data_IF_776631209907
#
_entry.id   IF_776631209907
#
_cell.length_a   1.000
_cell.length_b   1.000
_cell.length_c   1.000
_cell.angle_alpha   90.00
_cell.angle_beta   90.00
_cell.angle_gamma   90.00
#
_symmetry.space_group_name_H-M   'P 1'
#
loop_
_entity.id
_entity.type
_entity.pdbx_description
1 polymer ?
#
# COMPACT_ATOMS: atom_id res chain seq x y z
N UNK A 1 -7.80 8.07 15.48
CA UNK A 1 -7.08 6.60 16.75
C UNK A 1 -7.79 5.34 16.41
N UNK A 2 -9.30 5.66 16.15
CA UNK A 2 -9.65 4.45 16.17
C UNK A 2 -9.45 3.62 15.16
N UNK A 3 -9.55 4.25 13.59
CA UNK A 3 -8.90 3.84 12.20
C UNK A 3 -7.51 2.62 12.60
N UNK A 4 -6.39 3.41 13.63
CA UNK A 4 -5.18 3.06 13.66
C UNK A 4 -5.33 1.76 14.88
N UNK A 5 -6.71 1.66 15.76
CA UNK A 5 -7.13 0.66 16.52
C UNK A 5 -7.16 -0.44 15.98
N UNK A 6 -8.02 -0.72 14.62
CA UNK A 6 -8.45 -1.36 13.59
C UNK A 6 -7.32 -2.10 12.61
N UNK A 7 -6.99 -1.32 12.32
CA UNK A 7 -6.01 -1.50 11.53
C UNK A 7 -4.50 -1.68 11.42
N UNK A 8 -3.90 -1.65 12.59
CA UNK A 8 -2.95 -1.87 13.11
C UNK A 8 -2.24 -2.49 14.08
N UNK A 9 -1.47 -3.97 14.10
CA UNK A 9 -1.25 -4.76 14.87
C UNK A 9 -0.13 -4.19 16.13
N UNK A 10 0.77 -3.54 15.43
CA UNK A 10 1.48 -2.37 16.09
C UNK A 10 1.49 -1.14 15.92
N UNK A 11 1.81 -0.41 17.18
CA UNK A 11 1.61 1.48 16.93
C UNK A 11 2.82 1.90 17.68
N UNK A 12 3.63 3.03 17.26
CA UNK A 12 4.71 3.33 17.73
C UNK A 12 4.45 4.84 18.17
N UNK A 13 4.69 5.35 19.23
CA UNK A 13 4.52 6.73 19.46
C UNK A 13 6.07 7.54 19.60
N UNK A 14 6.05 8.64 18.73
CA UNK A 14 7.14 9.26 18.99
C UNK A 14 6.39 10.79 19.18
N UNK A 15 7.49 11.51 20.21
CA UNK A 15 6.75 12.87 20.81
C UNK A 15 8.41 13.99 20.32
N UNK A 16 8.42 15.00 19.72
CA UNK A 16 9.33 16.09 19.33
C UNK A 16 10.17 15.25 18.71
N UNK A 17 9.96 14.16 17.38
CA UNK A 17 10.79 13.60 16.81
C UNK A 17 11.86 12.08 17.68
N UNK A 18 11.16 12.26 18.76
CA UNK A 18 12.16 11.02 19.65
C UNK A 18 11.09 10.10 19.62
N UNK A 19 11.56 8.80 19.14
CA UNK A 19 11.08 7.62 19.68
C UNK A 19 10.30 7.32 21.23
N UNK A 20 8.97 6.90 21.71
CA UNK A 20 8.51 7.14 23.32
C UNK A 20 8.73 5.41 23.43
N UNK A 21 7.80 4.65 22.14
CA UNK A 21 6.74 3.06 22.58
C UNK A 21 6.43 2.59 21.84
N UNK A 22 6.46 1.49 21.48
CA UNK A 22 6.35 0.22 20.36
C UNK A 22 5.46 -0.61 20.76
N UNK A 23 3.83 -0.98 20.52
CA UNK A 23 3.54 -2.22 20.70
C UNK A 23 2.11 -2.21 20.16
N UNK A 24 1.67 -3.31 20.46
CA UNK A 24 -0.17 -3.62 20.38
C UNK A 24 -0.73 -2.48 20.86
N UNK A 25 -1.65 -2.30 20.54
CA UNK A 25 -2.50 -0.89 20.74
C UNK A 25 -3.37 -1.42 22.29
N UNK A 26 -3.36 -2.70 23.17
CA UNK A 26 -3.52 -3.57 24.32
C UNK A 26 -2.31 -3.66 25.43
N UNK A 27 -1.23 -3.11 25.09
CA UNK A 27 -0.33 -2.98 25.42
C UNK A 27 0.22 -1.21 25.45
N UNK A 28 0.25 -0.83 24.55
CA UNK A 28 0.45 0.79 24.92
C UNK A 28 -0.81 0.73 25.96
N UNK A 29 -1.93 0.86 25.99
CA UNK A 29 -3.34 1.29 27.15
C UNK A 29 -2.37 0.82 28.18
N UNK A 30 -2.07 -0.72 28.60
CA UNK A 30 -1.84 -0.98 29.74
C UNK A 30 -0.52 -0.50 30.56
N UNK A 31 0.24 0.34 29.54
CA UNK A 31 1.73 1.03 30.03
C UNK A 31 1.94 2.05 29.89
N UNK A 32 0.68 2.47 29.26
CA UNK A 32 0.51 4.24 29.52
C UNK A 32 -1.07 4.53 29.43
N UNK A 33 -1.54 3.67 29.44
CA UNK A 33 -3.37 4.21 30.01
C UNK A 33 -3.19 4.68 31.28
N UNK A 34 -2.96 5.55 31.64
CA UNK A 34 -3.07 5.53 33.15
C UNK A 34 -4.52 5.77 33.51
N UNK A 35 -5.01 5.33 34.68
CA UNK A 35 -5.80 5.12 35.26
C UNK A 35 -7.30 3.56 34.46
N UNK A 36 -8.51 3.77 35.70
CA UNK A 36 -9.83 3.67 35.09
C UNK A 36 -10.92 4.67 35.24
N UNK A 37 -11.68 4.58 33.99
CA UNK A 37 -12.61 5.42 34.47
C UNK A 37 -14.38 4.78 34.51
N UNK A 38 -14.92 5.13 35.28
CA UNK A 38 -16.28 4.85 36.27
C UNK A 38 -17.17 5.69 35.68
N UNK A 39 -18.82 4.35 35.37
CA UNK A 39 -19.62 5.47 35.60
C UNK A 39 -20.68 4.60 36.40
N UNK A 40 -21.82 5.56 37.30
CA UNK A 40 -22.41 5.04 37.81
C UNK A 40 -23.28 5.37 38.22
N UNK A 41 -24.77 4.93 37.95
CA UNK A 41 -26.15 5.46 37.61
C UNK A 41 -27.01 4.97 38.90
N UNK A 42 -27.45 6.08 39.38
CA UNK A 42 -27.91 6.61 40.55
C UNK A 42 -29.51 5.93 40.41
N UNK A 43 -30.12 4.99 41.13
CA UNK A 43 -31.84 5.32 41.74
C UNK A 43 -32.32 6.37 42.18
N UNK A 44 -33.40 6.94 41.41
CA UNK A 44 -33.57 7.85 41.15
C UNK A 44 -34.11 9.23 42.63
N UNK A 45 -33.24 10.43 42.52
CA UNK A 45 -33.78 11.29 43.51
C UNK A 45 -33.94 11.20 45.00
N UNK A 46 -32.89 10.78 45.54
CA UNK A 46 -32.66 10.80 47.15
C UNK A 46 -31.23 11.45 47.35
N UNK A 47 -31.43 13.24 47.65
CA UNK A 47 -30.81 13.79 48.53
C UNK A 47 -29.91 13.73 49.28
N UNK A 48 -28.73 14.11 48.93
CA UNK A 48 -27.87 14.55 49.63
C UNK A 48 -26.40 13.63 50.46
N UNK A 49 -27.16 12.45 50.99
CA UNK A 49 -26.46 11.12 51.91
C UNK A 49 -26.00 10.30 50.95
N UNK A 50 -26.28 10.06 50.00
CA UNK A 50 -26.00 8.79 49.15
C UNK A 50 -24.20 9.54 48.41
N UNK A 51 -24.52 10.72 48.33
CA UNK A 51 -23.13 11.58 47.66
C UNK A 51 -22.19 11.51 48.83
N UNK A 52 -22.21 11.67 49.74
CA UNK A 52 -21.13 11.52 51.13
C UNK A 52 -20.55 9.97 50.99
N UNK A 53 -21.55 9.28 51.17
CA UNK A 53 -20.89 7.94 51.76
C UNK A 53 -20.28 7.32 50.15
N UNK A 54 -20.76 7.43 48.98
CA UNK A 54 -19.67 7.63 47.65
C UNK A 54 -18.65 8.08 47.75
N UNK A 55 -18.35 8.96 48.46
CA UNK A 55 -17.50 9.96 48.39
C UNK A 55 -16.40 9.69 49.51
N UNK A 56 -16.93 8.83 50.60
CA UNK A 56 -16.32 8.49 51.87
C UNK A 56 -15.88 7.33 51.23
N UNK A 57 -16.79 6.27 50.76
CA UNK A 57 -16.03 5.10 49.89
C UNK A 57 -14.67 4.81 48.96
N UNK A 58 -14.52 6.37 48.60
CA UNK A 58 -13.44 6.32 47.24
C UNK A 58 -12.83 7.48 47.45
N UNK A 59 -12.07 7.73 48.98
CA UNK A 59 -11.10 8.15 49.14
C UNK A 59 -9.80 8.47 48.23
N UNK A 60 -9.23 9.38 48.25
CA UNK A 60 -7.85 10.07 47.58
C UNK A 60 -8.23 9.77 46.38
N UNK A 61 -8.31 8.45 45.63
CA UNK A 61 -7.35 7.84 44.36
C UNK A 61 -9.02 8.15 42.98
N UNK A 62 -9.72 8.78 43.43
CA UNK A 62 -11.30 9.00 42.55
C UNK A 62 -11.32 10.56 42.73
N UNK A 63 -11.06 10.80 41.53
CA UNK A 63 -11.28 11.79 40.65
C UNK A 63 -12.97 12.07 40.61
N UNK A 64 -13.76 12.56 40.60
CA UNK A 64 -15.09 13.02 39.92
C UNK A 64 -14.70 13.91 38.47
N UNK A 65 -15.21 13.47 37.68
CA UNK A 65 -15.04 14.45 36.77
C UNK A 65 -16.26 15.06 36.09
N UNK A 66 -17.65 14.26 35.85
CA UNK A 66 -18.93 14.65 35.78
C UNK A 66 -19.29 14.55 36.53
N UNK A 67 -21.03 15.15 37.20
CA UNK A 67 -22.06 14.86 37.38
C UNK A 67 -23.41 15.24 36.59
N UNK A 68 -24.18 14.17 36.14
CA UNK A 68 -25.34 14.08 35.69
C UNK A 68 -26.54 13.96 36.54
N UNK A 69 -27.44 14.11 36.17
CA UNK A 69 -29.04 14.03 37.21
C UNK A 69 -28.48 12.45 37.87
N UNK A 70 -28.62 11.40 37.30
CA UNK A 70 -28.86 10.35 37.62
C UNK A 70 -27.14 9.59 37.54
N UNK A 71 -25.76 9.80 37.02
CA UNK A 71 -24.91 9.06 36.38
C UNK A 71 -23.43 10.09 37.07
N UNK A 72 -22.61 9.39 38.06
CA UNK A 72 -21.60 9.80 37.82
C UNK A 72 -20.11 9.24 37.40
N UNK A 73 -19.61 10.01 36.74
CA UNK A 73 -18.30 10.12 36.33
C UNK A 73 -16.94 10.03 36.87
N UNK A 74 -16.13 9.27 37.47
CA UNK A 74 -14.91 9.10 38.14
C UNK A 74 -14.24 8.67 37.71
N UNK A 75 -12.80 8.99 37.42
CA UNK A 75 -11.35 9.00 36.91
C UNK A 75 -10.57 8.55 38.57
N UNK A 76 -9.91 7.56 38.14
CA UNK A 76 -8.71 6.76 38.75
C UNK A 76 -7.49 7.41 38.55
N UNK A 77 -6.73 7.90 39.14
CA UNK A 77 -5.72 8.58 38.58
C UNK A 77 -4.31 7.49 38.76
N UNK A 78 -4.37 6.05 39.40
CA UNK A 78 -3.40 5.27 39.99
C UNK A 78 -3.57 4.11 39.89
N UNK A 79 -2.41 3.45 39.05
CA UNK A 79 -2.14 2.10 38.46
C UNK A 79 -2.21 1.04 39.71
N UNK A 80 -1.71 1.28 40.78
CA UNK A 80 -1.93 0.84 42.23
C UNK A 80 -3.38 0.39 42.81
N UNK A 81 -4.57 0.56 42.35
CA UNK A 81 -5.77 0.05 42.41
C UNK A 81 -6.29 -0.96 42.12
N UNK A 82 -6.28 -2.09 42.66
CA UNK A 82 -6.81 -3.90 41.94
C UNK A 82 -8.43 -3.41 41.65
N UNK A 83 -8.28 -4.29 40.67
CA UNK A 83 -9.78 -4.34 39.80
C UNK A 83 -10.67 -5.07 40.73
N UNK A 84 -10.22 -5.87 41.93
CA UNK A 84 -10.94 -6.82 42.53
C UNK A 84 -11.50 -5.72 43.55
N UNK A 85 -10.58 -4.56 44.06
CA UNK A 85 -11.03 -3.63 45.18
C UNK A 85 -11.88 -2.59 44.59
N UNK A 86 -11.69 -2.38 43.41
CA UNK A 86 -13.02 -1.75 42.82
C UNK A 86 -14.53 -2.24 42.83
N UNK A 87 -14.71 -3.36 41.42
CA UNK A 87 -15.87 -4.20 41.50
C UNK A 87 -16.04 -4.44 42.81
N UNK A 88 -15.85 -4.91 43.99
CA UNK A 88 -16.04 -5.33 45.31
C UNK A 88 -16.65 -4.22 45.94
N UNK A 89 -16.54 -2.72 45.69
CA UNK A 89 -16.73 -1.71 46.15
C UNK A 89 -18.01 -1.39 45.84
N UNK A 90 -17.91 -1.76 44.42
CA UNK A 90 -19.46 -1.42 43.53
C UNK A 90 -20.40 -1.99 43.42
N UNK A 91 -19.88 -3.44 43.90
CA UNK A 91 -20.71 -4.92 43.87
C UNK A 91 -21.65 -4.34 45.60
N UNK A 92 -20.84 -4.15 46.25
CA UNK A 92 -21.51 -3.78 47.79
C UNK A 92 -22.59 -2.71 47.58
N UNK A 93 -22.47 -1.23 46.85
CA UNK A 93 -23.37 -0.47 46.77
C UNK A 93 -24.59 -0.79 45.92
N UNK A 94 -24.35 -2.25 44.91
CA UNK A 94 -25.66 -2.43 44.01
C UNK A 94 -26.33 -3.22 45.22
N UNK A 95 -25.67 -4.39 45.84
CA UNK A 95 -26.52 -4.86 47.11
C UNK A 95 -26.78 -4.27 47.84
N UNK A 96 -26.38 -3.01 48.59
CA UNK A 96 -27.23 -2.36 49.30
C UNK A 96 -28.24 -1.29 48.43
N UNK A 97 -28.57 -1.59 47.33
CA UNK A 97 -30.04 -0.64 46.36
C UNK A 97 -29.56 0.79 45.96
N UNK A 98 -27.72 1.07 46.48
CA UNK A 98 -27.39 2.78 46.56
C UNK A 98 -27.50 2.79 44.75
N UNK A 99 -27.19 1.89 43.75
CA UNK A 99 -26.41 2.26 42.81
C UNK A 99 -27.76 1.02 41.53
N UNK A 100 -28.34 1.69 40.54
CA UNK A 100 -28.90 0.98 39.54
C UNK A 100 -27.97 -0.12 38.91
N UNK A 101 -26.53 0.79 38.29
CA UNK A 101 -26.00 0.17 37.05
C UNK A 101 -24.26 0.72 37.56
N UNK A 102 -23.63 0.10 37.25
CA UNK A 102 -21.97 0.40 36.85
C UNK A 102 -21.75 -0.13 35.85
N UNK A 103 -20.60 0.95 35.45
CA UNK A 103 -19.85 0.30 34.33
C UNK A 103 -17.82 0.61 34.68
N UNK A 104 -16.72 -0.09 34.52
CA UNK A 104 -15.27 0.52 34.70
C UNK A 104 -14.48 0.26 33.10
N UNK A 105 -14.34 0.78 32.75
CA UNK A 105 -13.82 1.41 31.09
C UNK A 105 -11.84 1.27 31.36
N UNK A 106 -11.30 1.16 30.84
CA UNK A 106 -10.04 1.50 30.72
C UNK A 106 -9.79 2.80 29.76
N UNK A 107 -8.72 3.37 30.27
CA UNK A 107 -8.64 4.87 29.07
C UNK A 107 -8.33 4.10 27.44
N UNK A 108 -9.25 4.79 26.88
CA UNK A 108 -8.65 4.78 25.20
C UNK A 108 -7.43 4.73 25.01
N UNK A 109 -7.30 4.67 23.62
CA UNK A 109 -5.49 4.92 22.99
C UNK A 109 -5.82 6.61 22.79
N UNK A 110 -6.95 7.12 22.69
CA UNK A 110 -6.92 8.91 22.69
C UNK A 110 -6.77 9.41 23.77
N UNK A 111 -6.78 9.26 25.03
CA UNK A 111 -6.63 8.98 26.23
C UNK A 111 -5.12 9.29 26.53
N UNK A 112 -4.38 8.39 25.78
CA UNK A 112 -2.71 7.98 25.99
C UNK A 112 -2.16 8.97 25.72
N UNK A 113 -3.03 9.28 24.36
CA UNK A 113 -1.80 10.18 23.36
C UNK A 113 -2.04 11.63 23.67
N UNK A 114 -3.44 11.78 24.65
CA UNK A 114 -3.57 13.11 25.11
C UNK A 114 -2.71 13.23 26.01
N UNK A 115 -2.34 12.34 27.00
CA UNK A 115 -1.09 12.30 27.93
C UNK A 115 -0.42 12.71 27.92
N UNK A 116 0.47 12.08 26.53
CA UNK A 116 1.80 12.26 26.19
C UNK A 116 2.26 13.30 25.69
N UNK A 117 0.81 14.00 24.88
CA UNK A 117 0.92 15.88 24.74
C UNK A 117 0.78 16.88 26.06
N UNK A 118 0.14 16.18 27.12
CA UNK A 118 -0.15 16.94 28.21
C UNK A 118 1.42 16.89 28.86
N UNK A 119 2.06 15.85 28.83
CA UNK A 119 3.48 16.15 29.52
C UNK A 119 4.68 16.70 28.71
N UNK A 120 4.20 16.88 27.60
CA UNK A 120 4.82 17.98 26.76
C UNK A 120 4.64 19.53 27.04
N UNK A 121 3.23 19.97 27.21
CA UNK A 121 3.41 21.22 28.22
C UNK A 121 3.36 21.18 29.46
N UNK A 122 3.94 20.42 30.48
CA UNK A 122 3.97 20.05 32.02
C UNK A 122 5.70 20.10 31.71
N UNK A 123 6.32 19.53 30.73
CA UNK A 123 7.97 19.41 30.64
C UNK A 123 8.01 20.76 30.41
N UNK A 124 7.27 21.52 28.97
CA UNK A 124 7.71 22.96 28.75
C UNK A 124 7.85 24.11 30.08
N UNK A 125 6.57 23.95 30.66
CA UNK A 125 6.59 24.76 32.16
C UNK A 125 7.72 24.41 33.22
N UNK A 126 7.76 22.99 33.44
CA UNK A 126 9.54 23.03 34.35
C UNK A 126 10.33 23.13 33.60
N UNK A 127 10.76 23.49 32.45
CA UNK A 127 11.98 24.03 32.20
C UNK A 127 12.04 25.46 32.14
N UNK A 128 10.58 26.49 32.40
CA UNK A 128 10.48 27.82 32.26
C UNK A 128 10.87 27.98 34.11
N UNK A 129 10.26 27.24 34.66
CA UNK A 129 10.52 27.40 36.03
C UNK A 129 12.07 27.14 36.61
N UNK A 130 13.09 26.36 36.06
CA UNK A 130 14.02 26.15 36.13
C UNK A 130 15.11 26.72 36.24
N UNK A 131 14.64 27.92 34.64
CA UNK A 131 15.79 28.83 34.11
C UNK A 131 15.16 30.38 34.82
N UNK A 132 14.18 30.69 35.43
CA UNK A 132 14.50 31.72 36.00
C UNK A 132 15.27 31.63 37.52
N UNK A 133 15.67 30.09 38.02
CA UNK A 133 16.14 30.18 39.51
C UNK A 133 17.79 29.93 39.34
N UNK A 134 18.51 30.03 37.54
CA UNK A 134 19.79 30.18 37.54
C UNK A 134 20.43 31.64 36.66
N UNK A 135 19.33 32.59 36.85
CA UNK A 135 19.86 33.80 36.26
C UNK A 135 20.06 34.66 37.64
N UNK A 136 20.55 33.50 38.80
CA UNK A 136 21.24 34.69 39.65
C UNK A 136 22.56 33.82 40.38
N UNK A 137 23.53 33.64 39.47
CA UNK A 137 24.72 33.07 39.48
C UNK A 137 25.45 33.00 38.59
N UNK A 138 25.83 33.50 37.85
CA UNK A 138 27.02 33.68 36.48
C UNK A 138 27.37 34.82 35.86
N UNK A 139 28.88 34.78 37.37
CA UNK A 139 30.24 35.49 37.34
C UNK A 139 31.34 34.41 37.50
N UNK A 140 31.65 34.33 36.89
CA UNK A 140 33.14 33.53 36.90
C UNK A 140 33.38 32.51 35.85
N UNK A 141 34.48 32.58 34.82
CA UNK A 141 35.69 32.38 34.56
C UNK A 141 35.42 30.56 33.83
N UNK A 142 35.70 30.94 32.54
CA UNK A 142 36.04 30.04 31.64
C UNK A 142 37.22 30.19 30.50
N UNK A 143 38.07 29.57 30.97
CA UNK A 143 39.47 29.68 30.44
C UNK A 143 39.52 27.88 30.68
N UNK A 144 39.90 27.39 29.31
CA UNK A 144 40.55 26.29 29.05
C UNK A 144 40.24 24.57 29.47
N UNK A 145 39.72 24.00 28.31
CA UNK A 145 40.56 23.16 27.72
C UNK A 145 39.85 22.23 26.84
N UNK A 146 39.93 21.37 25.71
CA UNK A 146 40.04 20.44 24.72
C UNK A 146 39.11 19.87 23.75
N UNK A 147 39.61 19.80 23.06
CA UNK A 147 39.25 19.82 21.37
C UNK A 147 38.74 18.15 20.99
N UNK A 148 38.07 18.47 19.92
CA UNK A 148 38.07 17.37 18.65
C UNK A 148 36.95 16.08 18.88
N UNK A 149 35.95 15.85 18.38
CA UNK A 149 36.10 15.97 16.28
C UNK A 149 34.71 14.94 16.09
N UNK A 150 34.35 15.63 14.72
CA UNK A 150 32.98 15.27 14.16
C UNK A 150 33.54 13.93 13.11
N UNK A 151 32.71 12.85 12.94
CA UNK A 151 32.92 11.98 11.79
C UNK A 151 31.80 12.26 10.56
N UNK A 152 32.20 12.25 8.97
CA UNK A 152 32.03 13.05 7.73
C UNK A 152 31.27 11.45 6.83
N UNK A 153 30.54 11.96 5.83
CA UNK A 153 29.71 11.22 4.76
C UNK A 153 31.06 10.90 4.02
N UNK A 154 31.32 9.31 3.22
CA UNK A 154 31.59 9.23 2.33
C UNK A 154 31.28 9.52 0.88
N UNK A 155 32.16 10.42 -0.13
CA UNK A 155 32.02 10.59 -1.42
C UNK A 155 33.28 9.77 -1.75
N UNK A 156 33.00 9.10 -2.87
CA UNK A 156 34.24 7.85 -3.83
C UNK A 156 35.10 9.21 -4.76
N UNK A 157 36.56 8.74 -4.18
CA UNK A 157 37.62 9.75 -5.07
C UNK A 157 37.93 8.97 -6.37
N UNK A 158 37.88 10.37 -7.44
CA UNK A 158 38.45 10.31 -8.64
C UNK A 158 39.79 9.59 -8.52
N UNK A 159 40.77 8.77 -9.27
CA UNK A 159 41.91 8.74 -9.19
C UNK A 159 42.75 9.36 -10.42
N UNK A 160 43.39 10.02 -10.72
CA UNK A 160 44.41 10.87 -12.26
C UNK A 160 45.91 9.99 -11.65
N UNK A 161 45.88 9.15 -12.52
CA UNK A 161 47.54 8.57 -12.67
C UNK A 161 47.37 8.95 -14.50
N UNK A 162 48.70 9.66 -14.66
CA UNK A 162 49.03 10.16 -16.08
C UNK A 162 49.83 9.12 -16.21
N UNK A 163 50.21 8.79 -17.76
CA UNK A 163 51.49 8.50 -18.32
C UNK A 163 51.11 6.45 -18.95
N UNK A 164 50.71 6.60 -20.08
CA UNK A 164 51.01 6.06 -20.80
C UNK A 164 50.32 5.75 -22.70
N UNK A 165 51.42 6.43 -23.19
CA UNK A 165 51.68 6.41 -24.79
C UNK A 165 50.89 5.02 -25.61
N UNK A 166 49.92 5.30 -25.91
CA UNK A 166 49.70 4.10 -27.20
C UNK A 166 48.72 4.54 -28.47
N UNK A 167 49.64 5.07 -29.30
CA UNK A 167 48.75 5.56 -30.59
C UNK A 167 47.12 5.10 -31.18
N UNK A 168 46.71 6.56 -31.21
CA UNK A 168 45.46 6.10 -31.84
C UNK A 168 45.61 5.46 -33.73
N UNK A 169 44.88 4.31 -33.47
CA UNK A 169 44.82 3.92 -34.72
C UNK A 169 43.22 4.51 -35.08
N UNK A 170 43.60 5.09 -36.00
CA UNK A 170 41.98 5.25 -36.56
C UNK A 170 40.75 4.36 -36.96
N UNK A 171 40.02 3.40 -36.06
CA UNK A 171 39.02 2.79 -36.77
C UNK A 171 38.45 3.30 -37.98
N UNK A 172 38.05 2.57 -38.80
CA UNK A 172 37.12 2.78 -40.17
C UNK A 172 36.11 2.94 -39.78
N UNK A 173 35.40 4.20 -40.20
CA UNK A 173 33.95 4.54 -40.05
C UNK A 173 33.18 3.64 -41.34
N UNK A 174 32.74 2.78 -41.21
CA UNK A 174 31.17 2.34 -42.20
C UNK A 174 30.88 0.80 -41.31
N UNK A 175 29.70 1.04 -40.74
CA UNK A 175 28.48 -0.15 -40.83
C UNK A 175 27.32 0.91 -39.44
N UNK A 176 26.97 0.63 -39.57
CA UNK A 176 25.39 0.80 -38.41
C UNK A 176 25.38 -0.43 -37.53
N UNK A 177 25.79 0.08 -36.07
CA UNK A 177 25.98 -1.14 -35.06
C UNK A 177 24.04 -1.36 -34.53
N UNK A 178 23.29 -1.73 -35.31
CA UNK A 178 22.41 -2.45 -34.89
C UNK A 178 22.78 -3.89 -34.13
N UNK A 179 23.31 -3.05 -33.12
CA UNK A 179 23.19 -4.30 -31.66
C UNK A 179 21.49 -3.83 -31.42
N UNK A 180 21.11 -5.22 -31.11
CA UNK A 180 20.10 -5.54 -30.52
C UNK A 180 20.67 -6.44 -29.51
N UNK A 181 20.58 -6.00 -28.30
CA UNK A 181 20.81 -6.53 -27.03
C UNK A 181 19.95 -7.79 -27.01
N UNK A 182 19.76 -8.98 -27.06
CA UNK A 182 19.67 -9.75 -26.69
C UNK A 182 19.15 -10.37 -25.42
N UNK A 183 18.16 -10.22 -24.92
CA UNK A 183 17.60 -10.51 -23.56
C UNK A 183 19.07 -12.17 -23.04
N UNK A 184 19.46 -11.73 -21.91
CA UNK A 184 19.57 -13.08 -21.04
C UNK A 184 18.51 -13.75 -20.43
N UNK A 185 17.55 -14.07 -20.54
CA UNK A 185 16.52 -14.50 -20.55
C UNK A 185 16.76 -15.76 -18.98
N UNK A 186 17.10 -16.46 -19.00
CA UNK A 186 17.62 -17.29 -17.87
C UNK A 186 17.90 -16.30 -16.36
N UNK A 187 18.58 -15.48 -16.72
CA UNK A 187 19.37 -14.44 -15.73
C UNK A 187 18.25 -13.64 -15.00
N UNK A 188 17.42 -12.72 -15.94
CA UNK A 188 16.35 -12.39 -15.80
C UNK A 188 15.52 -13.05 -15.01
N UNK A 189 14.94 -14.13 -15.16
CA UNK A 189 14.14 -14.80 -15.16
C UNK A 189 14.56 -15.09 -13.10
N UNK A 190 15.70 -15.73 -13.50
CA UNK A 190 16.65 -15.72 -12.00
C UNK A 190 16.39 -14.31 -11.30
N UNK A 191 16.96 -13.14 -11.53
CA UNK A 191 16.79 -11.87 -11.15
C UNK A 191 15.04 -11.65 -10.35
N UNK A 192 14.05 -11.68 -11.72
CA UNK A 192 12.89 -11.30 -11.08
C UNK A 192 12.36 -12.57 -9.99
N UNK A 193 12.81 -13.64 -9.97
CA UNK A 193 12.20 -14.92 -8.84
C UNK A 193 12.68 -14.45 -7.41
N UNK A 194 14.04 -13.81 -7.47
CA UNK A 194 14.87 -13.46 -6.64
C UNK A 194 14.37 -12.38 -5.70
N UNK A 195 14.13 -11.26 -6.33
CA UNK A 195 13.00 -9.51 -6.10
C UNK A 195 11.92 -10.11 -5.54
N UNK A 196 11.25 -11.20 -5.67
CA UNK A 196 10.26 -11.52 -5.52
C UNK A 196 10.37 -12.11 -4.15
N UNK A 197 11.25 -12.76 -3.87
CA UNK A 197 11.63 -13.28 -2.48
C UNK A 197 12.08 -12.21 -2.02
N UNK A 198 12.90 -11.51 -1.89
CA UNK A 198 13.66 -10.40 -0.97
C UNK A 198 12.24 -9.35 -0.94
N UNK A 199 11.45 -8.99 -1.66
CA UNK A 199 10.10 -8.16 -1.42
C UNK A 199 9.58 -9.19 -0.48
N UNK A 200 9.31 -10.34 -0.60
CA UNK A 200 7.85 -10.82 0.27
C UNK A 200 9.00 -11.03 1.73
N UNK A 201 10.37 -10.94 2.12
CA UNK A 201 11.06 -11.23 3.40
C UNK A 201 10.75 -9.54 3.29
N UNK A 202 10.86 -8.47 2.90
CA UNK A 202 10.70 -7.23 3.86
C UNK A 202 9.40 -6.87 4.12
N UNK A 203 8.23 -7.28 3.01
CA UNK A 203 6.73 -6.71 3.44
C UNK A 203 6.47 -7.87 4.47
N UNK A 204 6.95 -8.95 5.20
CA UNK A 204 6.85 -10.24 6.19
C UNK A 204 5.34 -10.85 5.48
N UNK A 205 4.91 -11.00 4.56
CA UNK A 205 3.46 -11.33 4.30
C UNK A 205 4.08 -13.15 3.80
N UNK A 206 2.97 -13.62 3.77
CA UNK A 206 2.79 -14.95 3.93
C UNK A 206 2.37 -15.94 2.33
N UNK A 207 3.18 -15.13 1.45
CA UNK A 207 2.51 -15.65 0.15
C UNK A 207 2.29 -14.68 -0.95
N UNK A 208 1.79 -15.03 -2.25
CA UNK A 208 1.64 -14.22 -3.31
C UNK A 208 -0.20 -14.73 -3.78
N UNK A 209 -0.98 -14.16 -4.19
CA UNK A 209 -2.03 -14.05 -4.85
C UNK A 209 -2.29 -13.13 -6.30
N UNK A 210 -2.43 -14.20 -7.34
CA UNK A 210 -2.47 -13.99 -8.87
C UNK A 210 -3.99 -14.42 -9.37
N UNK A 211 -4.52 -13.29 -10.27
CA UNK A 211 -5.54 -13.31 -11.22
C UNK A 211 -4.95 -14.12 -12.39
N UNK A 212 -5.40 -15.50 -12.99
CA UNK A 212 -5.40 -16.11 -14.12
C UNK A 212 -6.15 -15.49 -15.12
N UNK A 213 -6.29 -15.13 -16.24
CA UNK A 213 -7.14 -14.46 -17.21
C UNK A 213 -6.80 -15.67 -18.41
N UNK A 214 -6.11 -16.64 -18.33
CA UNK A 214 -5.95 -17.31 -19.97
C UNK A 214 -5.04 -16.49 -21.11
N UNK A 215 -4.40 -15.01 -20.31
CA UNK A 215 -3.75 -14.33 -21.35
C UNK A 215 -2.29 -14.41 -20.64
N UNK A 216 -0.96 -14.57 -21.53
CA UNK A 216 0.33 -14.51 -21.23
C UNK A 216 0.93 -14.04 -20.14
N UNK A 217 0.83 -12.72 -19.97
CA UNK A 217 1.51 -11.81 -18.73
C UNK A 217 1.16 -12.35 -17.35
N UNK A 218 -0.93 -12.86 -17.03
CA UNK A 218 -0.65 -13.99 -16.02
C UNK A 218 -0.10 -15.16 -16.02
N UNK A 219 0.10 -15.70 -17.20
CA UNK A 219 0.88 -16.97 -16.97
C UNK A 219 1.98 -16.95 -16.70
N UNK A 220 2.98 -15.61 -17.42
CA UNK A 220 4.16 -15.25 -16.78
C UNK A 220 4.03 -15.27 -15.40
N UNK A 221 3.64 -14.09 -15.02
CA UNK A 221 3.27 -13.90 -13.63
C UNK A 221 3.57 -14.73 -12.38
N UNK A 222 2.47 -15.65 -12.78
CA UNK A 222 2.13 -16.83 -11.61
C UNK A 222 2.98 -17.95 -11.79
N UNK A 223 3.62 -17.95 -13.20
CA UNK A 223 4.92 -19.06 -13.13
C UNK A 223 5.94 -18.75 -12.73
N UNK A 224 6.26 -17.50 -12.37
CA UNK A 224 7.48 -16.84 -11.95
C UNK A 224 7.14 -17.14 -10.34
N UNK A 225 6.16 -16.33 -10.02
CA UNK A 225 5.44 -16.51 -8.57
C UNK A 225 5.38 -18.03 -7.63
N UNK A 226 5.00 -18.93 -8.88
CA UNK A 226 5.34 -20.56 -8.21
C UNK A 226 6.29 -20.49 -8.44
N UNK A 227 7.42 -20.41 -9.19
CA UNK A 227 9.10 -20.93 -8.86
C UNK A 227 9.76 -20.07 -7.97
N UNK A 228 9.01 -19.42 -6.88
CA UNK A 228 9.81 -18.81 -5.88
C UNK A 228 9.80 -19.49 -4.61
N UNK A 229 8.71 -20.76 -4.89
CA UNK A 229 8.64 -21.70 -3.93
C UNK A 229 7.85 -21.18 -2.12
N UNK A 230 7.48 -19.86 -2.70
CA UNK A 230 6.21 -19.57 -1.34
C UNK A 230 4.83 -19.87 -1.91
N UNK A 231 4.19 -19.44 -0.81
CA UNK A 231 2.44 -19.77 -0.99
C UNK A 231 1.85 -18.70 -2.08
N UNK A 232 1.36 -19.41 -3.02
CA UNK A 232 0.82 -18.82 -4.16
C UNK A 232 -0.71 -19.72 -3.91
N UNK A 233 -1.70 -18.32 -4.37
CA UNK A 233 -2.90 -18.35 -4.64
C UNK A 233 -3.17 -18.10 -5.68
N UNK A 234 -4.13 -18.81 -7.07
CA UNK A 234 -3.97 -18.33 -8.46
C UNK A 234 -5.35 -18.49 -8.20
N UNK A 235 -6.44 -17.60 -9.15
CA UNK A 235 -7.86 -17.60 -9.36
C UNK A 235 -7.98 -16.77 -10.89
N UNK A 236 -8.87 -18.11 -10.92
CA UNK A 236 -10.02 -17.64 -12.10
C UNK A 236 -10.74 -16.89 -11.92
N UNK A 237 -11.50 -15.85 -12.64
CA UNK A 237 -12.58 -14.51 -12.13
C UNK A 237 -13.34 -14.66 -13.27
N UNK A 238 -14.12 -15.17 -14.29
CA UNK A 238 -15.04 -15.07 -15.34
C UNK A 238 -15.99 -14.06 -14.85
N UNK A 239 -15.73 -12.49 -15.83
CA UNK A 239 -17.46 -12.39 -15.78
C UNK A 239 -17.55 -12.02 -17.03
N UNK A 240 -18.64 -12.54 -17.49
CA UNK A 240 -19.48 -12.86 -19.20
C UNK A 240 -18.48 -13.42 -20.26
N UNK A 241 -17.04 -13.93 -19.53
CA UNK A 241 -15.58 -14.20 -20.04
C UNK A 241 -15.78 -15.22 -21.37
N UNK A 242 -15.43 -15.04 -22.79
CA UNK A 242 -15.20 -16.21 -23.59
C UNK A 242 -15.05 -18.24 -22.77
N UNK A 243 -15.58 -18.81 -23.67
CA UNK A 243 -15.36 -19.94 -23.42
C UNK A 243 -13.51 -20.32 -23.66
N UNK A 244 -13.12 -19.64 -24.86
CA UNK A 244 -12.04 -20.40 -24.92
C UNK A 244 -10.57 -19.48 -23.93
N UNK A 245 -10.69 -18.16 -23.42
CA UNK A 245 -10.11 -17.77 -22.35
C UNK A 245 -10.25 -18.22 -21.17
N UNK A 246 -11.56 -18.69 -20.16
CA UNK A 246 -11.67 -19.67 -19.33
C UNK A 246 -10.79 -21.01 -19.90
N UNK A 247 -11.14 -21.65 -20.74
CA UNK A 247 -10.32 -22.70 -20.75
C UNK A 247 -9.28 -22.58 -20.91
N UNK A 248 -8.32 -21.84 -21.50
CA UNK A 248 -6.46 -21.18 -21.17
C UNK A 248 -6.44 -21.11 -20.06
N UNK A 249 -7.52 -20.30 -18.88
CA UNK A 249 -6.82 -20.07 -17.43
C UNK A 249 -7.24 -21.18 -15.99
N UNK A 250 -8.46 -22.01 -17.09
CA UNK A 250 -8.50 -23.29 -16.22
C UNK A 250 -7.30 -24.57 -16.33
N UNK A 251 -6.70 -24.21 -17.86
CA UNK A 251 -5.57 -25.47 -18.03
C UNK A 251 -4.25 -25.45 -17.55
N UNK A 252 -4.08 -23.52 -17.54
CA UNK A 252 -3.07 -23.03 -16.78
C UNK A 252 -3.02 -23.60 -15.40
N UNK A 253 -4.14 -22.69 -14.34
CA UNK A 253 -3.96 -23.52 -13.28
C UNK A 253 -3.82 -24.37 -12.69
N UNK A 254 -4.70 -25.63 -13.46
CA UNK A 254 -4.12 -27.15 -13.48
C UNK A 254 -2.86 -27.51 -13.70
N UNK A 255 -2.16 -26.51 -14.87
CA UNK A 255 -0.81 -26.75 -15.04
C UNK A 255 0.69 -26.37 -13.71
N UNK A 256 0.34 -25.20 -12.97
CA UNK A 256 0.59 -24.91 -11.80
C UNK A 256 0.29 -25.55 -10.85
N UNK A 257 -0.81 -26.04 -10.47
CA UNK A 257 -0.82 -27.05 -9.02
C UNK A 257 -0.81 -28.50 -9.71
N UNK A 258 -0.64 -28.76 -10.79
CA UNK A 258 -0.38 -30.15 -10.74
C UNK A 258 2.11 -30.30 -10.84
N UNK A 259 2.22 -29.08 -10.85
CA UNK A 259 4.05 -29.40 -10.84
C UNK A 259 4.68 -28.48 -9.94
N UNK A 260 3.84 -27.06 -8.87
CA UNK A 260 4.26 -26.73 -7.74
C UNK A 260 3.46 -27.20 -6.57
N UNK A 261 3.95 -27.72 -6.10
CA UNK A 261 3.05 -27.94 -4.43
C UNK A 261 3.21 -26.51 -3.48
N UNK A 262 3.49 -25.01 -3.76
CA UNK A 262 3.32 -24.27 -3.00
C UNK A 262 2.26 -23.55 -4.00
N UNK A 263 1.54 -24.03 -4.65
CA UNK A 263 0.22 -23.28 -5.25
C UNK A 263 -0.80 -24.03 -5.11
N UNK A 264 -1.75 -23.21 -4.95
CA UNK A 264 -3.28 -23.90 -4.99
C UNK A 264 -4.07 -22.42 -5.70
N UNK A 265 -5.05 -23.26 -6.32
CA UNK A 265 -5.94 -22.78 -7.41
C UNK A 265 -7.02 -22.29 -7.01
N UNK A 266 -7.74 -21.57 -7.28
CA UNK A 266 -9.31 -21.35 -7.42
C UNK A 266 -10.34 -20.70 -8.04
N UNK A 267 -11.70 -20.94 -8.49
CA UNK A 267 -12.34 -20.25 -9.45
C UNK A 267 -13.46 -19.52 -8.50
N UNK A 268 -13.81 -18.15 -8.88
CA UNK A 268 -14.19 -17.57 -8.50
C UNK A 268 -15.34 -16.29 -9.36
N UNK A 269 -16.32 -16.98 -10.06
CA UNK A 269 -17.21 -16.46 -10.86
C UNK A 269 -17.77 -15.16 -10.09
N UNK A 270 -17.82 -14.33 -11.34
CA UNK A 270 -17.90 -12.50 -10.60
C UNK A 270 -18.93 -12.56 -11.44
N UNK A 271 -19.75 -13.01 -12.28
CA UNK A 271 -20.84 -12.46 -13.45
C UNK A 271 -21.66 -12.20 -12.78
N UNK A 272 -22.52 -12.92 -11.77
CA UNK A 272 -23.96 -12.59 -11.02
C UNK A 272 -23.62 -11.28 -10.22
N UNK A 273 -22.11 -10.68 -9.13
CA UNK A 273 -22.24 -9.77 -8.35
C UNK A 273 -22.20 -8.51 -9.97
N UNK A 274 -21.63 -8.79 -11.08
CA UNK A 274 -21.30 -7.67 -11.84
C UNK A 274 -22.70 -7.81 -12.82
N UNK A 275 -23.70 -8.48 -13.02
CA UNK A 275 -24.86 -8.35 -13.18
C UNK A 275 -25.91 -7.43 -12.08
N UNK A 276 -25.82 -7.62 -11.32
CA UNK A 276 -26.41 -7.03 -10.20
C UNK A 276 -25.98 -5.51 -9.83
N UNK A 277 -24.84 -5.37 -10.01
CA UNK A 277 -23.88 -4.11 -10.56
C UNK A 277 -25.33 -3.16 -11.89
N UNK A 278 -24.56 -3.74 -12.67
CA UNK A 278 -25.19 -3.58 -14.02
C UNK A 278 -26.72 -3.02 -13.91
N UNK A 279 -27.53 -4.44 -13.30
CA UNK A 279 -28.83 -3.73 -13.26
C UNK A 279 -29.48 -2.49 -12.14
N UNK A 280 -28.38 -2.19 -11.14
CA UNK A 280 -28.61 -1.10 -9.94
C UNK A 280 -28.27 0.37 -10.98
N UNK A 281 -27.16 0.28 -11.51
CA UNK A 281 -26.72 1.86 -12.10
C UNK A 281 -27.71 1.50 -13.20
N UNK A 282 -27.93 0.99 -13.88
CA UNK A 282 -28.93 0.89 -15.49
C UNK A 282 -30.05 1.79 -15.02
N UNK A 283 -30.34 1.25 -13.43
CA UNK A 283 -31.69 1.95 -12.98
C UNK A 283 -31.95 3.56 -12.92
N UNK A 284 -30.78 3.57 -12.05
CA UNK A 284 -30.16 4.97 -11.75
C UNK A 284 -29.73 5.78 -12.09
N UNK A 285 -29.04 5.80 -13.53
CA UNK A 285 -29.02 6.27 -15.22
C UNK A 285 -30.05 7.54 -15.47
N UNK A 286 -30.62 8.41 -15.13
CA UNK A 286 -31.30 9.81 -15.43
C UNK A 286 -30.90 10.07 -16.87
N UNK A 287 -31.25 9.58 -17.76
CA UNK A 287 -31.43 9.70 -19.24
C UNK A 287 -29.93 9.63 -20.32
N UNK A 288 -29.88 9.70 -21.31
CA UNK A 288 -29.44 9.75 -22.29
C UNK A 288 -28.11 8.61 -22.62
N UNK A 289 -28.25 7.71 -23.51
CA UNK A 289 -27.32 6.44 -24.30
C UNK A 289 -25.70 7.15 -24.04
N UNK A 290 -24.63 7.22 -23.05
CA UNK A 290 -23.99 7.61 -23.18
C UNK A 290 -22.35 6.67 -23.52
N UNK A 291 -21.82 7.42 -24.55
CA UNK A 291 -20.80 6.57 -25.31
C UNK A 291 -19.70 5.76 -24.67
N UNK A 292 -19.72 6.03 -23.33
CA UNK A 292 -18.66 5.58 -22.95
C UNK A 292 -18.91 4.90 -21.81
N UNK A 293 -20.54 4.10 -21.71
CA UNK A 293 -20.96 2.98 -20.84
C UNK A 293 -20.52 1.94 -20.69
N UNK A 294 -20.11 1.34 -22.03
CA UNK A 294 -19.10 0.11 -21.87
C UNK A 294 -18.16 -0.33 -21.83
N UNK A 295 -17.06 1.13 -21.88
CA UNK A 295 -15.84 1.36 -21.48
C UNK A 295 -16.09 1.45 -19.34
N UNK A 296 -17.29 2.25 -19.26
CA UNK A 296 -17.41 2.09 -17.96
C UNK A 296 -17.47 0.76 -17.17
N UNK A 297 -18.35 -0.20 -17.89
CA UNK A 297 -18.59 -1.31 -17.41
C UNK A 297 -17.62 -2.64 -17.70
N UNK A 298 -16.46 -2.46 -18.72
CA UNK A 298 -15.46 -2.81 -19.17
C UNK A 298 -14.39 -2.74 -17.61
N UNK A 299 -14.21 -1.00 -17.15
CA UNK A 299 -13.24 -1.03 -15.70
C UNK A 299 -14.01 -1.44 -14.85
N UNK A 300 -15.09 -1.21 -14.50
CA UNK A 300 -16.01 -2.02 -13.18
C UNK A 300 -15.98 -3.63 -12.87
N UNK A 301 -15.65 -4.32 -13.89
CA UNK A 301 -15.65 -5.67 -14.36
C UNK A 301 -13.80 -5.95 -13.66
N UNK A 302 -12.86 -5.71 -14.53
CA UNK A 302 -11.64 -4.65 -13.77
C UNK A 302 -11.33 -5.05 -12.52
N UNK A 303 -11.98 -3.77 -11.68
CA UNK A 303 -12.01 -3.49 -10.50
C UNK A 303 -12.60 -4.84 -9.50
N UNK A 304 -13.79 -5.43 -10.53
CA UNK A 304 -14.13 -5.96 -9.30
C UNK A 304 -13.52 -7.79 -9.41
N UNK A 305 -12.55 -7.68 -9.74
CA UNK A 305 -11.56 -8.95 -10.21
C UNK A 305 -10.26 -8.34 -9.26
N UNK A 306 -10.40 -6.90 -8.92
CA UNK A 306 -9.06 -6.27 -8.24
C UNK A 306 -10.08 -6.80 -6.37
N UNK A 307 -10.79 -6.31 -6.08
CA UNK A 307 -11.29 -6.44 -4.83
C UNK A 307 -11.36 -7.94 -4.18
N UNK A 308 -11.92 -8.70 -5.73
CA UNK A 308 -11.62 -10.49 -5.13
C UNK A 308 -10.54 -10.57 -4.40
N UNK A 309 -9.72 -10.05 -5.58
CA UNK A 309 -7.72 -10.57 -5.19
C UNK A 309 -7.20 -9.61 -3.65
N UNK A 310 -7.55 -8.74 -3.46
CA UNK A 310 -7.40 -7.96 -2.10
C UNK A 310 -8.04 -8.90 -1.02
N UNK A 311 -9.13 -9.67 -1.81
CA UNK A 311 -10.43 -9.81 -0.08
C UNK A 311 -9.29 -11.19 0.29
N UNK A 312 -8.93 -12.32 -1.09
CA UNK A 312 -8.35 -13.45 -0.69
C UNK A 312 -6.71 -13.20 0.12
N UNK A 313 -5.99 -11.72 -0.57
CA UNK A 313 -4.85 -11.57 -0.06
C UNK A 313 -5.18 -10.92 1.35
N UNK A 314 -5.75 -10.42 1.52
CA UNK A 314 -6.05 -10.04 2.93
C UNK A 314 -6.08 -10.77 3.79
N UNK A 315 -7.08 -11.72 3.72
CA UNK A 315 -7.42 -13.26 4.71
C UNK A 315 -6.56 -14.20 4.72
N UNK A 316 -5.72 -13.82 3.80
CA UNK A 316 -4.17 -15.26 3.76
C UNK A 316 -2.91 -14.16 4.25
N UNK A 317 -3.26 -13.13 4.50
CA UNK A 317 -1.94 -11.87 4.38
C UNK A 317 -0.90 -12.50 3.07
N UNK A 318 -1.57 -12.33 2.19
CA UNK A 318 -0.63 -12.51 0.76
C UNK A 318 -0.42 -11.06 0.07
N UNK A 319 0.19 -10.89 -0.96
CA UNK A 319 0.75 -10.06 -1.67
C UNK A 319 -0.03 -9.70 -3.17
N UNK A 320 -0.69 -9.10 -3.33
CA UNK A 320 -1.58 -9.31 -5.02
C UNK A 320 -0.70 -8.66 -6.09
N UNK A 321 -0.11 -9.54 -6.63
CA UNK A 321 1.22 -8.88 -7.45
C UNK A 321 0.31 -8.86 -9.40
N UNK A 322 0.63 -7.94 -9.67
CA UNK A 322 0.11 -7.45 -11.12
C UNK A 322 0.99 -8.10 -12.22
N UNK A 323 -0.12 -7.96 -13.18
CA UNK A 323 0.45 -8.56 -14.61
C UNK A 323 0.81 -7.44 -15.67
N UNK A 324 0.92 -6.30 -15.58
CA UNK A 324 1.30 -5.48 -16.10
C UNK A 324 2.17 -5.50 -16.87
N UNK A 325 2.44 -5.47 -18.00
CA UNK A 325 3.88 -5.13 -18.71
C UNK A 325 4.54 -3.95 -19.05
N UNK A 326 5.29 -3.80 -19.46
CA UNK A 326 6.12 -1.99 -19.63
C UNK A 326 5.04 -1.31 -20.78
N UNK A 327 4.57 -2.21 -22.00
CA UNK A 327 4.39 -1.35 -22.93
C UNK A 327 3.01 -1.31 -22.24
N UNK A 328 2.35 -1.71 -22.05
CA UNK A 328 0.88 -1.51 -21.63
C UNK A 328 0.43 -0.71 -20.30
N UNK A 329 1.19 -1.14 -19.54
CA UNK A 329 0.77 0.01 -18.13
C UNK A 329 1.83 0.73 -18.15
N UNK A 330 3.18 1.21 -18.45
CA UNK A 330 3.64 2.13 -18.45
C UNK A 330 4.45 2.63 -19.83
N UNK A 331 3.95 2.48 -20.92
CA UNK A 331 4.39 2.79 -22.17
C UNK A 331 2.78 4.04 -22.79
N UNK A 332 1.91 2.85 -22.63
CA UNK A 332 0.18 3.65 -23.47
C UNK A 332 -0.48 3.86 -22.32
N UNK A 333 -0.24 3.21 -20.96
CA UNK A 333 -1.49 3.43 -20.02
C UNK A 333 -2.80 2.52 -20.31
N UNK A 334 -2.65 1.45 -20.94
CA UNK A 334 -3.29 0.47 -21.27
C UNK A 334 -3.91 -0.54 -20.21
N UNK A 335 -4.61 0.25 -19.16
CA UNK A 335 -4.90 -0.58 -18.24
C UNK A 335 -6.39 -0.19 -17.35
N UNK A 336 -7.08 -0.77 -16.17
CA UNK A 336 -7.96 -0.36 -15.33
C UNK A 336 -7.09 0.46 -14.15
N UNK A 337 -7.21 1.72 -13.97
CA UNK A 337 -6.83 2.39 -12.99
C UNK A 337 -7.55 2.00 -11.64
N UNK A 338 -6.96 1.39 -10.58
CA UNK A 338 -7.75 0.50 -9.12
C UNK A 338 -8.52 -0.58 -9.68
N UNK A 339 -7.96 -1.03 -10.99
CA UNK A 339 -8.52 -2.77 -11.57
C UNK A 339 -7.65 -3.33 -11.64
N UNK A 340 -7.07 -3.99 -12.55
CA UNK A 340 -5.88 -4.65 -13.03
C UNK A 340 -5.07 -3.96 -12.35
N UNK A 341 -4.69 -2.51 -12.34
CA UNK A 341 -3.05 -1.52 -11.77
C UNK A 341 -3.00 -1.88 -10.43
N UNK A 342 -4.04 -1.97 -9.80
CA UNK A 342 -4.54 -1.80 -8.41
C UNK A 342 -3.58 -3.08 -7.73
N UNK A 343 -2.29 -3.06 -7.86
CA UNK A 343 -1.61 -4.16 -7.08
C UNK A 343 -0.75 -3.65 -6.09
N UNK A 344 0.40 -4.55 -5.30
CA UNK A 344 0.84 -4.14 -4.18
C UNK A 344 2.68 -4.27 -5.01
N UNK A 345 2.57 -5.07 -6.07
CA UNK A 345 4.14 -5.32 -7.17
C UNK A 345 3.97 -5.32 -8.05
N UNK A 346 4.66 -5.66 -8.76
CA UNK A 346 4.43 -5.40 -10.54
C UNK A 346 5.73 -6.33 -10.76
N UNK A 347 6.28 -7.32 -11.14
CA UNK A 347 7.68 -7.86 -11.08
C UNK A 347 7.86 -8.23 -12.71
N UNK A 348 6.95 -7.81 -13.51
CA UNK A 348 7.39 -7.80 -14.99
C UNK A 348 7.00 -6.94 -15.90
N UNK A 349 6.42 -5.15 -14.53
CA UNK A 349 6.77 -4.09 -15.42
C UNK A 349 7.50 -3.58 -15.88
N UNK A 350 8.83 -4.08 -15.80
CA UNK A 350 10.27 -3.17 -17.21
C UNK A 350 10.42 -4.25 -18.00
N UNK A 351 9.84 -4.82 -18.05
CA UNK A 351 9.78 -5.81 -19.53
C UNK A 351 8.94 -5.93 -20.47
N UNK A 352 9.32 -5.43 -21.72
CA UNK A 352 8.51 -5.68 -23.16
C UNK A 352 7.93 -6.92 -23.54
N UNK A 353 6.63 -6.15 -24.17
CA UNK A 353 5.63 -7.45 -25.10
C UNK A 353 6.80 -8.58 -25.50
N UNK A 354 7.46 -8.32 -25.65
CA UNK A 354 8.35 -9.30 -27.13
C UNK A 354 9.01 -10.01 -25.87
N UNK A 355 9.45 -8.87 -24.70
CA UNK A 355 10.49 -9.71 -23.88
C UNK A 355 9.60 -11.42 -23.12
N UNK A 356 8.22 -10.55 -22.42
CA UNK A 356 7.11 -11.88 -21.58
C UNK A 356 6.92 -12.71 -22.36
N UNK A 357 7.02 -12.51 -23.63
CA UNK A 357 6.48 -13.61 -25.05
C UNK A 357 8.10 -14.94 -24.87
N UNK A 358 9.38 -14.16 -24.59
CA UNK A 358 10.49 -15.04 -24.72
C UNK A 358 10.82 -15.67 -22.99
N UNK A 359 10.32 -14.96 -22.00
CA UNK A 359 9.95 -15.33 -20.82
C UNK A 359 8.69 -16.92 -21.04
N UNK A 360 7.63 -16.38 -21.20
CA UNK A 360 6.84 -17.58 -20.99
C UNK A 360 7.29 -18.40 -21.85
N UNK A 361 8.21 -18.82 -22.92
CA UNK A 361 8.75 -19.70 -23.75
C UNK A 361 10.03 -20.83 -22.54
N UNK A 362 10.44 -19.74 -22.24
CA UNK A 362 11.62 -20.31 -21.33
C UNK A 362 11.18 -21.41 -20.01
N UNK A 363 10.11 -20.63 -19.22
CA UNK A 363 9.42 -20.87 -18.32
C UNK A 363 8.39 -22.22 -18.51
N UNK A 364 8.27 -22.71 -19.70
CA UNK A 364 7.52 -23.57 -20.27
C UNK A 364 5.61 -23.63 -19.87
N UNK A 365 5.40 -21.78 -20.58
CA UNK A 365 4.01 -21.46 -20.61
C UNK A 365 3.37 -22.43 -21.56
N UNK A 366 2.12 -22.54 -21.72
CA UNK A 366 1.70 -23.65 -22.38
C UNK A 366 1.12 -23.00 -23.90
N UNK A 367 1.42 -23.54 -25.45
CA UNK A 367 1.87 -22.93 -26.33
C UNK A 367 0.04 -22.14 -26.77
N UNK A 368 -1.06 -22.68 -26.40
CA UNK A 368 -2.09 -22.09 -27.02
C UNK A 368 -2.44 -20.82 -25.91
N UNK A 369 -1.62 -20.52 -24.76
CA UNK A 369 -1.60 -19.17 -24.41
C UNK A 369 -0.33 -18.26 -25.04
N UNK A 370 0.97 -18.73 -25.57
CA UNK A 370 1.70 -17.92 -26.28
C UNK A 370 0.90 -17.54 -27.38
N UNK A 371 0.69 -18.19 -28.17
CA UNK A 371 0.00 -17.67 -29.50
C UNK A 371 -1.55 -17.37 -29.53
N UNK A 372 -2.03 -16.86 -28.00
CA UNK A 372 -3.21 -16.05 -28.29
C UNK A 372 -3.00 -14.78 -28.60
N UNK A 373 -3.65 -14.11 -29.60
CA UNK A 373 -3.89 -12.98 -29.85
C UNK A 373 -3.90 -11.96 -28.20
N UNK A 374 -3.25 -11.07 -28.17
CA UNK A 374 -3.65 -10.07 -26.43
C UNK A 374 -5.02 -9.49 -26.85
N UNK A 375 -5.92 -10.04 -25.74
CA UNK A 375 -6.80 -9.03 -25.37
C UNK A 375 -7.25 -9.19 -24.17
N UNK A 376 -7.66 -7.70 -23.59
CA UNK A 376 -8.19 -6.82 -22.22
C UNK A 376 -8.78 -8.30 -21.53
N UNK A 377 -9.80 -8.74 -22.12
CA UNK A 377 -11.16 -9.41 -22.26
C UNK A 377 -12.21 -9.21 -21.16
N UNK A 378 -12.13 -7.90 -21.50
CA UNK A 378 -13.04 -6.86 -21.22
C UNK A 378 -14.15 -6.55 -22.17
N UNK A 379 -13.98 -6.64 -23.02
CA UNK A 379 -15.32 -6.15 -24.53
C UNK A 379 -15.75 -7.48 -24.43
N UNK A 380 -16.96 -7.50 -24.48
CA UNK A 380 -18.12 -9.05 -25.07
C UNK A 380 -17.69 -9.08 -26.40
N UNK A 381 -16.88 -8.14 -27.21
CA UNK A 381 -16.31 -8.52 -29.07
C UNK A 381 -15.40 -8.99 -29.19
N UNK A 382 -14.99 -9.44 -30.33
CA UNK A 382 -14.00 -9.72 -30.84
C UNK A 382 -12.53 -8.76 -30.97
N UNK A 383 -12.70 -7.46 -30.62
CA UNK A 383 -11.55 -6.71 -30.91
C UNK A 383 -10.20 -7.33 -29.93
N UNK A 384 -9.12 -7.08 -30.55
CA UNK A 384 -7.90 -7.41 -30.28
C UNK A 384 -7.57 -5.41 -29.27
N UNK A 385 -6.27 -6.30 -28.22
CA UNK A 385 -5.68 -4.52 -27.77
C UNK A 385 -4.91 -3.66 -28.95
N UNK A 386 -4.52 -4.69 -29.71
CA UNK A 386 -3.68 -3.21 -31.09
C UNK A 386 -5.18 -2.93 -31.75
N UNK A 387 -6.12 -3.41 -32.23
CA UNK A 387 -7.27 -3.26 -32.80
C UNK A 387 -7.80 -1.85 -32.18
N UNK A 388 -7.55 -1.96 -30.56
CA UNK A 388 -8.02 -0.85 -29.46
C UNK A 388 -6.97 0.25 -29.74
N UNK A 389 -5.95 0.09 -29.78
CA UNK A 389 -4.60 1.40 -29.64
C UNK A 389 -4.65 1.64 -31.04
N UNK A 390 -5.15 0.84 -32.28
CA UNK A 390 -4.57 1.42 -33.51
C UNK A 390 -3.00 0.94 -33.92
N UNK A 391 -2.52 0.54 -33.21
CA UNK A 391 -1.00 -0.01 -33.42
C UNK A 391 -0.74 -1.31 -32.44
N UNK A 392 0.15 -2.10 -33.31
CA UNK A 392 0.73 -3.50 -33.33
C UNK A 392 1.65 -3.38 -31.63
N UNK A 393 1.87 -4.31 -30.76
CA UNK A 393 2.55 -4.09 -30.07
C UNK A 393 4.65 -4.00 -30.11
N UNK A 394 4.69 -4.44 -31.58
CA UNK A 394 5.99 -4.36 -32.05
C UNK A 394 6.35 -2.86 -32.41
N UNK A 395 5.28 -1.94 -32.90
CA UNK A 395 5.06 -0.70 -33.20
C UNK A 395 5.05 0.31 -31.81
N UNK A 396 4.53 -0.46 -31.16
CA UNK A 396 4.60 0.44 -29.56
C UNK A 396 5.91 0.10 -28.85
N UNK A 397 6.48 -0.83 -29.17
CA UNK A 397 7.84 -1.33 -28.46
C UNK A 397 8.62 -0.02 -29.18
N UNK A 398 8.48 -0.43 -30.63
CA UNK A 398 9.86 0.72 -31.39
C UNK A 398 9.78 2.03 -31.06
N UNK A 399 8.23 2.45 -30.60
CA UNK A 399 7.83 3.68 -30.18
C UNK A 399 8.70 4.48 -29.23
N UNK A 400 8.40 3.52 -28.36
CA UNK A 400 8.84 3.40 -26.58
C UNK A 400 10.94 3.80 -26.82
N UNK A 401 10.96 2.95 -27.41
CA UNK A 401 12.43 2.59 -27.74
C UNK A 401 13.27 4.30 -28.67
N UNK A 402 12.60 4.40 -29.67
CA UNK A 402 12.90 5.78 -30.38
C UNK A 402 12.57 6.52 -29.60
N UNK A 403 11.82 7.06 -28.76
CA UNK A 403 11.69 7.95 -27.42
C UNK A 403 12.76 8.35 -26.55
N UNK A 404 13.10 6.91 -25.97
CA UNK A 404 14.59 7.44 -25.02
C UNK A 404 15.68 7.24 -26.12
N UNK A 405 15.59 6.85 -26.96
CA UNK A 405 16.94 7.21 -28.12
C UNK A 405 17.09 8.74 -28.63
N UNK A 406 15.82 9.44 -28.79
CA UNK A 406 16.02 10.48 -29.49
C UNK A 406 16.60 11.56 -28.45
N UNK A 407 17.08 10.96 -27.50
CA UNK A 407 17.71 12.39 -26.60
C UNK A 407 19.69 11.96 -27.09
N UNK A 408 19.51 11.01 -28.21
CA UNK A 408 20.80 10.61 -29.11
C UNK A 408 20.52 11.16 -30.19
N UNK A 409 21.44 12.25 -30.58
CA UNK A 409 21.21 13.08 -31.82
C UNK A 409 21.22 12.17 -33.39
N UNK A 410 20.61 11.57 -33.78
CA UNK A 410 20.44 11.20 -34.62
C UNK A 410 19.53 11.22 -35.53
N UNK A 411 19.17 12.04 -36.52
CA UNK A 411 17.90 12.95 -37.48
C UNK A 411 17.77 11.32 -39.00
N UNK A 412 17.38 10.17 -38.37
CA UNK A 412 16.49 9.23 -39.32
C UNK A 412 15.00 9.71 -40.06
N UNK A 413 15.12 9.55 -40.85
CA UNK A 413 13.78 10.41 -41.44
C UNK A 413 13.38 9.11 -41.49
N UNK A 414 11.97 9.61 -40.50
CA UNK A 414 10.71 8.66 -40.19
C UNK A 414 9.77 8.34 -41.47
N UNK A 415 9.50 7.61 -41.60
CA UNK A 415 8.31 6.77 -42.63
C UNK A 415 7.24 7.38 -42.21
N UNK A 416 5.72 7.53 -42.41
CA UNK A 416 4.65 8.36 -42.66
C UNK A 416 3.91 6.85 -41.53
N UNK A 417 3.97 5.53 -41.84
CA UNK A 417 3.47 5.01 -40.41
C UNK A 417 4.58 5.01 -39.21
N UNK A 418 5.93 5.15 -38.88
CA UNK A 418 6.21 5.45 -37.75
C UNK A 418 6.08 6.90 -37.39
N UNK A 419 5.61 7.89 -37.77
CA UNK A 419 5.34 9.07 -37.71
C UNK A 419 3.64 9.00 -36.58
N UNK A 420 2.73 8.37 -37.59
CA UNK A 420 1.61 7.67 -37.10
C UNK A 420 1.51 6.77 -35.77
N UNK A 421 1.98 6.00 -35.34
CA UNK A 421 2.94 5.20 -34.18
C UNK A 421 3.20 6.14 -33.21
N UNK A 422 4.73 7.28 -33.56
CA UNK A 422 4.77 8.22 -32.66
C UNK A 422 3.92 9.06 -31.75
N UNK A 423 2.76 9.41 -32.73
CA UNK A 423 1.40 10.21 -32.22
C UNK A 423 0.65 9.43 -31.61
N UNK A 424 0.04 8.24 -32.31
CA UNK A 424 -0.78 7.23 -31.77
C UNK A 424 -0.20 7.11 -29.61
N UNK A 425 1.00 6.97 -29.75
CA UNK A 425 2.10 6.62 -28.60
C UNK A 425 1.70 7.62 -27.67
N UNK A 426 2.47 8.96 -27.96
CA UNK A 426 2.54 10.40 -27.74
C UNK A 426 1.62 10.10 -26.67
N UNK A 427 0.06 10.25 -27.48
CA UNK A 427 -1.53 11.09 -27.38
C UNK A 427 -2.18 10.28 -25.95
N UNK A 428 -1.44 8.73 -26.38
CA UNK A 428 -2.41 8.01 -25.10
C UNK A 428 -1.51 8.03 -23.93
N UNK A 429 -0.20 8.13 -23.67
CA UNK A 429 0.96 8.18 -22.87
C UNK A 429 0.38 9.06 -22.15
N UNK A 430 0.46 10.47 -22.75
CA UNK A 430 0.16 11.71 -22.20
C UNK A 430 -1.39 11.91 -21.37
N UNK A 431 -2.64 11.67 -22.23
CA UNK A 431 -3.55 11.38 -22.14
C UNK A 431 -3.67 10.12 -20.60
N UNK A 432 -2.51 9.23 -20.34
CA UNK A 432 -2.97 8.51 -19.31
C UNK A 432 -2.11 8.22 -18.36
N UNK A 433 -1.37 9.57 -18.13
CA UNK A 433 0.26 10.18 -17.53
C UNK A 433 -0.36 9.56 -16.41
N UNK A 434 -1.81 9.85 -15.64
CA UNK A 434 -2.36 9.75 -14.30
C UNK A 434 -2.42 8.63 -13.58
N UNK A 435 -2.74 7.50 -14.71
CA UNK A 435 -2.24 5.96 -14.44
C UNK A 435 -1.41 5.84 -13.89
N UNK A 436 -0.04 6.38 -14.19
CA UNK A 436 1.26 5.52 -14.10
C UNK A 436 2.08 6.65 -13.23
N UNK A 437 1.65 7.63 -13.26
CA UNK A 437 2.56 8.59 -12.04
C UNK A 437 1.72 8.38 -10.66
N UNK A 438 2.42 8.85 -9.46
CA UNK A 438 1.79 8.84 -8.38
C UNK A 438 0.52 9.71 -8.10
N UNK A 439 -0.10 9.36 -7.29
CA UNK A 439 -1.22 10.62 -7.04
C UNK A 439 -1.03 11.98 -6.39
N UNK A 440 -1.05 12.58 -7.35
CA UNK A 440 -0.86 14.14 -7.41
C UNK A 440 -1.42 14.83 -5.87
N UNK A 441 -0.44 15.23 -4.84
CA UNK A 441 -0.84 16.05 -3.75
C UNK A 441 -0.57 17.18 -3.85
N UNK A 442 -1.24 18.27 -3.32
CA UNK A 442 -1.14 19.53 -2.57
C UNK A 442 -0.37 19.82 -2.15
N UNK A 443 0.85 20.16 -1.75
CA UNK A 443 1.94 20.14 -1.29
C UNK A 443 1.88 21.51 -0.94
N UNK A 444 1.53 21.77 0.90
CA UNK A 444 1.23 22.95 1.17
C UNK A 444 2.74 23.59 1.67
N UNK A 445 3.17 24.95 0.79
CA UNK A 445 4.42 25.69 1.74
C UNK A 445 4.13 25.49 3.29
N UNK A 446 5.43 25.55 3.99
CA UNK A 446 5.66 25.62 5.20
C UNK A 446 5.09 26.90 5.79
N UNK A 447 5.51 27.84 5.39
CA UNK A 447 5.20 29.46 5.53
C UNK A 447 3.40 29.80 5.48
N UNK A 448 2.81 29.25 4.42
CA UNK A 448 1.06 29.26 4.83
C UNK A 448 0.77 27.93 5.89
N UNK A 449 1.68 27.02 6.54
CA UNK A 449 1.25 26.96 7.56
C UNK A 449 1.85 27.28 9.23
N UNK A 450 2.56 28.02 9.08
CA UNK A 450 3.02 28.80 10.21
C UNK A 450 2.29 30.09 10.57
N UNK A 451 2.27 30.49 11.65
CA UNK A 451 1.11 32.06 11.71
C UNK A 451 1.79 33.07 11.80
N UNK A 452 1.75 34.11 10.57
CA UNK A 452 2.01 35.16 10.47
C UNK A 452 1.85 35.48 11.86
N UNK A 453 3.10 36.30 12.43
CA UNK A 453 3.20 37.44 13.90
C UNK A 453 2.82 38.57 13.79
#
# INVERSE_FOLDING_TARGET
>A
MEECEVLCSSIAIMVNGCFRCLGSTQHLKNRFGDGYTIKIRLKSSSSSTVDQTILDCFSSNFILKERHINILHYEIAEIHVSLKDIFSKLENLLINERITDYSVSQNTLDNVFVNFVRDQLDASQRTKKSSKRRQEHFSDILDDTFEDGSFVTRKSRRNNNNDNNVSLKRIPTTTPCNYLIEMQTERVIKYIINWLKDYHSISRTKGFVVGVSGGIDSAVVSTLCARTGLPLLVLDMPIRQSSSEKQRSHAHIKWLTSNFPNVTGGDVNLTDVFETFEKTVKKSEVDEVNTNTDLAFANVRSRLRMINLYYFASIKGYLVVGTGNKVEDFGVGFFTKYGDGGVDISPIADLMKSEVRTVAAAIGVGQDIIKAPPTDGLYGDTRTDEDQIGASYDELEWAMNHLDLSNIKEEATLTDRQKQVLDIYNKRHTANLHKMVEIPRCIIPLELKTPQA
#
